data_IF_697715750362
#
_entry.id   IF_697715750362
#
_cell.length_a   1.000
_cell.length_b   1.000
_cell.length_c   1.000
_cell.angle_alpha   90.00
_cell.angle_beta   90.00
_cell.angle_gamma   90.00
#
_symmetry.space_group_name_H-M   'P 1'
#
loop_
_entity.id
_entity.type
_entity.pdbx_description
1 polymer ?
#
# COMPACT_ATOMS: atom_id res chain seq x y z
N UNK A 1 -17.47 9.56 32.77
CA UNK A 1 -16.21 10.25 32.07
C UNK A 1 -15.25 9.19 31.14
N UNK A 2 -15.97 9.22 30.46
CA UNK A 2 -14.79 8.12 29.66
C UNK A 2 -13.85 8.50 28.72
N UNK A 3 -12.56 8.91 29.30
CA UNK A 3 -11.62 8.79 28.70
C UNK A 3 -11.08 8.19 27.16
N UNK A 4 -11.51 8.75 25.74
CA UNK A 4 -11.40 7.77 24.60
C UNK A 4 -9.67 8.46 23.97
N UNK A 5 -8.52 7.09 24.85
CA UNK A 5 -7.50 7.62 24.12
C UNK A 5 -7.23 7.05 22.59
N UNK A 6 -7.49 8.04 21.75
CA UNK A 6 -6.96 7.97 20.56
C UNK A 6 -5.60 7.60 20.46
N UNK A 7 -5.23 6.55 20.17
CA UNK A 7 -3.84 6.19 19.82
C UNK A 7 -3.60 6.21 18.17
N UNK A 8 -3.05 7.81 17.99
CA UNK A 8 -2.69 7.94 17.01
C UNK A 8 -1.20 7.13 16.79
N UNK A 9 -1.43 6.02 16.02
CA UNK A 9 0.15 5.70 15.51
C UNK A 9 -0.07 5.98 13.93
N UNK A 10 0.27 7.75 13.89
CA UNK A 10 0.94 7.78 12.78
C UNK A 10 2.25 7.27 12.63
N UNK A 11 2.29 6.45 12.24
CA UNK A 11 3.46 5.41 11.40
C UNK A 11 4.14 6.04 10.59
N UNK A 12 4.99 6.86 11.06
CA UNK A 12 6.19 8.17 10.05
C UNK A 12 6.28 7.38 8.84
N UNK A 13 6.01 7.38 7.34
CA UNK A 13 6.24 7.36 6.42
C UNK A 13 7.73 7.49 6.10
N UNK A 14 8.45 7.75 6.73
CA UNK A 14 9.47 7.55 6.54
C UNK A 14 10.71 7.45 7.92
N UNK A 15 10.20 6.43 8.22
CA UNK A 15 11.10 5.52 8.98
C UNK A 15 12.40 4.45 8.28
N UNK A 16 13.29 5.15 7.97
CA UNK A 16 14.33 4.29 7.70
C UNK A 16 15.32 3.57 8.68
N UNK A 17 14.62 2.42 8.67
CA UNK A 17 15.68 1.23 9.59
C UNK A 17 14.49 -0.49 9.05
N UNK A 18 15.82 -0.71 8.67
CA UNK A 18 15.56 -2.30 8.95
C UNK A 18 14.35 -3.45 9.13
N UNK A 19 13.90 -4.54 8.69
CA UNK A 19 12.83 -5.50 8.89
C UNK A 19 11.78 -5.41 7.82
N UNK A 20 12.01 -5.21 6.90
CA UNK A 20 11.13 -5.81 5.63
C UNK A 20 10.35 -6.93 5.93
N UNK A 21 10.55 -7.58 6.61
CA UNK A 21 9.09 -8.87 6.36
C UNK A 21 7.70 -8.65 7.28
N UNK A 22 7.08 -8.90 5.63
CA UNK A 22 5.96 -8.44 6.62
C UNK A 22 5.14 -9.36 5.48
N UNK A 23 5.26 -10.98 6.45
CA UNK A 23 4.21 -11.96 5.65
C UNK A 23 3.06 -12.40 5.89
N UNK A 24 2.63 -11.00 6.55
CA UNK A 24 1.33 -11.58 7.18
C UNK A 24 0.53 -10.50 7.77
N UNK A 25 0.38 -9.19 6.99
CA UNK A 25 0.08 -8.59 7.22
C UNK A 25 -2.02 -8.76 6.58
N UNK A 26 -2.95 -8.65 7.31
CA UNK A 26 -4.31 -8.76 6.87
C UNK A 26 -4.64 -7.25 5.95
N UNK A 27 -4.82 -7.88 4.71
CA UNK A 27 -4.69 -6.95 3.27
C UNK A 27 -5.72 -6.09 3.24
N UNK A 28 -5.64 -5.34 4.55
CA UNK A 28 -6.80 -3.77 4.25
C UNK A 28 -6.19 -2.84 4.20
N UNK A 29 -5.59 -2.46 3.19
CA UNK A 29 -4.61 -0.65 2.86
C UNK A 29 -5.68 0.02 3.30
N UNK A 30 -7.14 0.02 3.38
CA UNK A 30 -7.96 0.77 3.46
C UNK A 30 -8.78 0.80 4.76
N UNK A 31 -8.67 1.34 5.75
CA UNK A 31 -9.71 1.20 7.26
C UNK A 31 -10.38 2.72 7.07
N UNK A 32 -11.67 2.14 6.93
CA UNK A 32 -12.94 2.95 6.97
C UNK A 32 -13.05 3.05 8.49
N UNK A 33 -14.06 4.13 8.89
CA UNK A 33 -14.80 3.84 9.86
C UNK A 33 -16.20 3.77 9.91
N UNK A 34 -16.53 2.59 10.03
CA UNK A 34 -18.11 1.70 9.46
C UNK A 34 -19.35 2.70 10.23
N UNK A 35 -18.75 3.37 12.09
CA UNK A 35 -19.67 4.36 12.55
C UNK A 35 -19.90 5.56 11.24
N UNK A 36 -21.17 5.67 11.28
CA UNK A 36 -21.55 6.33 10.23
C UNK A 36 -21.96 6.21 8.73
N UNK A 37 -21.83 5.02 7.93
CA UNK A 37 -22.19 4.58 7.03
C UNK A 37 -23.73 3.50 6.96
N UNK A 38 -24.45 4.10 6.49
CA UNK A 38 -25.70 3.21 5.47
C UNK A 38 -25.09 2.03 5.16
N UNK A 39 -26.31 0.93 5.30
CA UNK A 39 -26.10 -0.12 4.47
C UNK A 39 -26.10 -0.40 3.29
N UNK A 40 -26.09 0.95 2.36
CA UNK A 40 -26.21 1.07 1.07
C UNK A 40 -24.79 1.85 0.62
N UNK A 41 -24.26 2.82 1.30
CA UNK A 41 -23.03 2.87 1.23
C UNK A 41 -22.16 1.86 1.71
N UNK A 42 -22.34 0.58 2.69
CA UNK A 42 -21.49 -0.30 2.89
C UNK A 42 -21.13 -1.10 1.67
N UNK A 43 -22.55 -1.36 0.93
CA UNK A 43 -22.24 -2.26 -0.49
C UNK A 43 -21.78 -1.24 -1.53
N UNK A 44 -21.95 0.00 -1.54
CA UNK A 44 -20.98 1.03 -2.51
C UNK A 44 -19.42 0.92 -2.39
N UNK A 45 -18.77 0.58 -0.98
CA UNK A 45 -17.48 0.86 -0.72
C UNK A 45 -16.74 -1.08 -0.87
N UNK A 46 -17.66 -1.80 -0.30
CA UNK A 46 -17.54 -2.99 -0.75
C UNK A 46 -17.18 -3.42 -2.60
N UNK A 47 -17.99 -2.89 -3.02
CA UNK A 47 -17.73 -2.94 -4.52
C UNK A 47 -16.89 -2.16 -5.12
N UNK A 48 -16.27 -0.96 -4.33
CA UNK A 48 -15.46 0.00 -4.78
C UNK A 48 -13.68 -0.87 -4.23
N UNK A 49 -13.97 -1.05 -2.77
CA UNK A 49 -12.67 -2.39 -2.21
C UNK A 49 -12.40 -3.52 -3.29
N UNK A 50 -13.51 -4.01 -4.12
CA UNK A 50 -13.61 -5.04 -5.07
C UNK A 50 -12.37 -4.80 -6.28
N UNK A 51 -12.81 -3.57 -6.97
CA UNK A 51 -12.37 -2.84 -7.90
C UNK A 51 -11.11 -2.41 -7.53
N UNK A 52 -10.46 -2.17 -6.74
CA UNK A 52 -8.92 -1.47 -6.45
C UNK A 52 -8.30 -2.48 -5.28
N UNK A 53 -8.73 -3.61 -5.16
CA UNK A 53 -7.57 -4.43 -4.05
C UNK A 53 -6.74 -5.08 -4.81
N UNK A 54 -7.50 -5.80 -6.05
CA UNK A 54 -6.20 -6.44 -7.05
C UNK A 54 -5.34 -5.95 -7.52
N UNK A 55 -5.33 -4.53 -7.68
CA UNK A 55 -4.44 -3.66 -8.36
C UNK A 55 -3.63 -3.33 -7.28
N UNK A 56 -4.03 -3.07 -6.06
CA UNK A 56 -3.23 -2.55 -5.01
C UNK A 56 -2.16 -3.95 -4.84
N UNK A 57 -2.80 -5.01 -4.76
CA UNK A 57 -2.20 -6.73 -4.38
C UNK A 57 -1.03 -6.70 -5.54
N UNK A 58 -1.41 -6.33 -6.48
CA UNK A 58 -0.03 -7.01 -7.64
C UNK A 58 0.89 -5.84 -7.84
N UNK A 59 0.74 -4.47 -7.76
CA UNK A 59 1.40 -3.55 -7.91
C UNK A 59 2.69 -3.80 -6.12
N UNK A 60 1.73 -3.99 -5.36
CA UNK A 60 2.70 -4.42 -3.87
C UNK A 60 3.84 -5.73 -4.24
N UNK A 61 3.26 -6.80 -4.81
CA UNK A 61 3.76 -8.21 -5.42
C UNK A 61 5.18 -7.56 -6.34
N UNK A 62 4.76 -6.63 -7.49
CA UNK A 62 6.13 -5.95 -8.88
C UNK A 62 6.90 -5.22 -7.78
N UNK A 63 6.49 -4.58 -6.88
CA UNK A 63 7.40 -3.73 -5.92
C UNK A 63 8.29 -4.95 -5.11
N UNK A 64 7.95 -5.66 -4.36
CA UNK A 64 8.41 -6.95 -3.33
C UNK A 64 9.68 -7.50 -4.65
N UNK A 65 8.88 -7.90 -5.35
CA UNK A 65 9.69 -8.89 -6.48
C UNK A 65 10.94 -7.83 -7.03
N UNK A 66 11.12 -6.69 -7.39
CA UNK A 66 12.10 -5.81 -7.69
C UNK A 66 12.89 -5.21 -6.60
N UNK A 67 12.32 -5.26 -5.70
CA UNK A 67 13.16 -5.17 -4.21
C UNK A 67 13.81 -6.40 -3.54
N UNK A 68 13.91 -7.61 -3.60
CA UNK A 68 13.78 -9.00 -3.94
C UNK A 68 15.18 -9.02 -5.06
N UNK A 69 15.43 -8.38 -5.93
CA UNK A 69 15.89 -8.64 -7.10
C UNK A 69 17.12 -7.58 -7.20
N UNK A 70 16.93 -6.39 -6.50
CA UNK A 70 18.12 -5.88 -5.94
C UNK A 70 18.92 -6.34 -5.52
N UNK A 71 18.39 -6.95 -4.10
CA UNK A 71 18.79 -7.50 -3.03
C UNK A 71 19.72 -8.79 -3.26
N UNK A 72 19.56 -9.59 -3.92
CA UNK A 72 19.94 -10.46 -4.54
C UNK A 72 21.11 -10.43 -5.28
N UNK A 73 20.95 -9.26 -6.46
CA UNK A 73 22.17 -8.25 -7.32
C UNK A 73 23.54 -7.97 -6.55
N UNK A 74 22.60 -6.82 -5.22
CA UNK A 74 23.82 -6.56 -4.64
C UNK A 74 24.47 -7.52 -3.38
N UNK A 75 24.02 -8.72 -3.45
CA UNK A 75 24.82 -9.47 -2.73
C UNK A 75 25.89 -10.51 -3.33
N UNK A 76 26.19 -10.35 -4.56
CA UNK A 76 26.74 -10.80 -5.63
C UNK A 76 28.70 -10.01 -5.42
N UNK A 77 29.44 -11.28 -5.13
CA UNK A 77 30.70 -10.65 -5.33
C UNK A 77 31.32 -9.13 -6.51
N UNK A 78 30.63 -9.14 -7.80
CA UNK A 78 30.30 -8.39 -8.55
C UNK A 78 29.05 -8.10 -9.08
N UNK A 79 28.13 -6.46 -8.16
CA UNK A 79 26.92 -6.74 -8.62
C UNK A 79 26.77 -5.94 -10.10
N UNK A 80 25.73 -6.26 -11.04
CA UNK A 80 25.41 -5.46 -12.12
C UNK A 80 24.63 -3.97 -11.77
N UNK A 81 25.48 -3.07 -11.62
CA UNK A 81 24.83 -1.91 -11.68
C UNK A 81 23.00 -1.03 -12.59
N UNK A 82 23.71 -2.03 -13.75
CA UNK A 82 22.59 -1.38 -14.65
C UNK A 82 20.91 -2.21 -14.30
N UNK A 83 21.48 -3.61 -13.57
CA UNK A 83 20.16 -4.30 -12.96
C UNK A 83 19.63 -3.80 -11.76
N UNK A 84 20.84 -3.60 -11.11
CA UNK A 84 20.09 -2.74 -9.84
C UNK A 84 19.10 -1.58 -10.06
N UNK A 85 19.86 -0.29 -11.33
CA UNK A 85 19.37 0.58 -11.41
C UNK A 85 18.12 0.53 -12.06
N UNK A 86 17.72 -0.59 -13.02
CA UNK A 86 16.51 -0.73 -13.59
C UNK A 86 15.60 -0.80 -13.00
N UNK A 87 15.81 -1.89 -11.94
CA UNK A 87 14.98 -2.49 -10.67
C UNK A 87 14.27 -1.07 -9.53
N UNK A 88 15.58 -0.71 -9.31
CA UNK A 88 15.01 0.78 -8.92
C UNK A 88 14.18 1.65 -9.59
N UNK A 89 14.31 1.86 -11.06
CA UNK A 89 13.08 3.39 -11.81
C UNK A 89 11.63 2.12 -11.49
N UNK A 90 11.76 0.82 -11.96
CA UNK A 90 10.44 0.03 -11.80
C UNK A 90 9.65 0.02 -10.73
N UNK A 91 10.78 -0.04 -9.22
CA UNK A 91 10.25 0.28 -8.21
C UNK A 91 9.45 1.55 -7.89
N UNK A 92 10.39 2.85 -8.26
CA UNK A 92 9.32 4.13 -8.12
C UNK A 92 8.17 4.09 -9.62
N UNK A 93 8.02 3.61 -10.54
CA UNK A 93 7.45 4.02 -11.75
C UNK A 93 5.97 3.07 -11.07
N UNK A 94 6.26 1.99 -9.98
CA UNK A 94 4.98 1.11 -9.68
C UNK A 94 4.59 1.82 -7.81
N UNK A 95 5.35 2.76 -7.37
CA UNK A 95 5.08 3.57 -6.13
C UNK A 95 4.40 4.55 -6.74
N UNK A 96 4.74 4.88 -7.79
CA UNK A 96 3.82 6.41 -8.22
C UNK A 96 2.39 5.82 -8.62
N UNK A 97 2.50 4.66 -9.34
CA UNK A 97 1.04 3.73 -9.73
C UNK A 97 0.40 3.67 -8.68
N UNK A 98 0.80 3.04 -7.46
CA UNK A 98 0.34 2.63 -6.02
C UNK A 98 -0.18 3.72 -5.78
N UNK A 99 0.27 5.18 -5.41
CA UNK A 99 0.15 6.62 -5.06
C UNK A 99 -1.24 6.76 -5.64
N UNK A 100 -1.23 6.44 -7.00
CA UNK A 100 -2.37 7.24 -8.00
C UNK A 100 -3.87 6.29 -7.18
N UNK A 101 -3.42 4.97 -7.17
CA UNK A 101 -4.57 4.33 -7.24
C UNK A 101 -5.21 4.69 -6.04
N UNK A 102 -4.41 4.65 -4.64
CA UNK A 102 -4.54 4.96 -3.47
C UNK A 102 -5.56 6.28 -3.33
N UNK A 103 -4.94 7.39 -4.22
CA UNK A 103 -6.12 8.31 -4.27
C UNK A 103 -7.08 8.62 -4.92
N UNK A 104 -7.04 7.74 -5.85
CA UNK A 104 -8.18 7.42 -6.92
C UNK A 104 -9.58 6.82 -6.11
N UNK A 105 -9.06 5.80 -5.01
CA UNK A 105 -9.28 5.00 -4.19
C UNK A 105 -10.67 5.66 -2.78
N UNK A 106 -9.77 7.10 -2.80
CA UNK A 106 -9.99 7.74 -1.49
C UNK A 106 -11.02 9.10 -2.19
N UNK A 107 -10.55 9.57 -3.10
CA UNK A 107 -11.63 10.07 -4.38
C UNK A 107 -12.97 9.70 -4.23
N UNK A 108 -12.77 8.15 -4.90
CA UNK A 108 -14.45 7.39 -4.75
C UNK A 108 -15.19 7.63 -3.75
N UNK A 109 -14.10 6.94 -2.52
CA UNK A 109 -14.88 6.54 -1.15
C UNK A 109 -15.11 7.89 -0.98
N UNK A 110 -15.01 9.11 -0.84
CA UNK A 110 -15.14 9.88 0.07
C UNK A 110 -16.73 10.87 -0.92
N UNK A 111 -16.63 10.27 -2.15
CA UNK A 111 -18.24 10.34 -2.77
C UNK A 111 -19.14 9.78 -2.50
N UNK A 112 -19.10 8.58 -2.04
CA UNK A 112 -19.88 7.41 -1.17
C UNK A 112 -20.36 8.20 -0.31
N UNK A 113 -19.21 8.68 0.78
CA UNK A 113 -19.77 9.28 2.37
C UNK A 113 -20.48 10.83 2.03
N UNK A 114 -20.79 11.28 1.11
CA UNK A 114 -21.33 12.41 1.20
C UNK A 114 -22.87 11.86 0.98
#
# INVERSE_FOLDING_TARGET
MVLFITVILSISLFAESENYYCANEPYTYFIYSEDSLTEKQLNEIMKLKDKYQPKISELRKKMYLERTKINLEMSKKNPDELVVNNSLKLNMEYAKELKKIASDFLQEYNEIKK
#
